data_IF_023425053671
#
_entry.id   IF_023425053671
#
_cell.length_a   1.000
_cell.length_b   1.000
_cell.length_c   1.000
_cell.angle_alpha   90.00
_cell.angle_beta   90.00
_cell.angle_gamma   90.00
#
_symmetry.space_group_name_H-M   'P 1'
#
loop_
_entity.id
_entity.type
_entity.pdbx_description
1 polymer ?
#
# COMPACT_ATOMS: atom_id res chain seq x y z
N UNK A 1 29.75 -17.28 1.96
CA UNK A 1 29.17 -15.71 1.48
C UNK A 1 29.57 -14.90 2.34
N UNK A 2 29.77 -13.65 2.19
CA UNK A 2 30.12 -12.50 2.69
C UNK A 2 28.52 -12.33 3.38
N UNK A 3 29.02 -11.64 4.83
CA UNK A 3 27.70 -11.03 5.47
C UNK A 3 27.01 -9.99 4.83
N UNK A 4 27.58 -9.20 4.03
CA UNK A 4 26.83 -8.35 2.69
C UNK A 4 25.81 -9.13 1.82
N UNK A 5 26.21 -10.20 1.60
CA UNK A 5 25.48 -10.80 0.87
C UNK A 5 24.31 -11.91 1.74
N UNK A 6 24.66 -12.27 2.63
CA UNK A 6 23.92 -12.74 2.94
C UNK A 6 22.45 -11.68 3.57
N UNK A 7 22.84 -10.36 4.07
CA UNK A 7 21.94 -9.46 4.12
C UNK A 7 21.43 -8.42 3.14
N UNK A 8 21.84 -8.36 1.96
CA UNK A 8 21.61 -8.11 0.67
C UNK A 8 20.91 -9.53 0.21
N UNK A 9 20.63 -10.62 0.66
CA UNK A 9 19.96 -11.79 0.31
C UNK A 9 18.66 -12.03 1.06
N UNK A 10 18.55 -11.58 2.60
CA UNK A 10 17.43 -11.22 3.17
C UNK A 10 16.63 -10.40 3.01
N UNK A 11 17.35 -8.59 2.57
CA UNK A 11 16.06 -7.53 1.84
C UNK A 11 15.53 -8.19 0.40
N UNK A 12 16.27 -8.76 -0.41
CA UNK A 12 15.42 -9.65 -1.23
C UNK A 12 14.15 -9.92 -0.68
N UNK A 13 14.86 -11.48 -0.04
CA UNK A 13 13.44 -12.22 0.59
C UNK A 13 12.67 -11.79 1.53
N UNK A 14 12.74 -10.61 2.20
CA UNK A 14 12.00 -10.05 3.43
C UNK A 14 10.71 -8.81 2.16
N UNK A 15 11.71 -8.15 1.28
CA UNK A 15 10.92 -7.43 0.28
C UNK A 15 10.07 -7.97 -0.64
N UNK A 16 10.24 -9.84 -0.96
CA UNK A 16 9.16 -10.05 -1.98
C UNK A 16 7.75 -10.50 -0.36
N UNK A 17 7.87 -10.90 0.68
CA UNK A 17 7.42 -11.32 1.11
C UNK A 17 6.44 -9.89 1.52
N UNK A 18 6.73 -8.76 1.86
CA UNK A 18 6.06 -7.61 2.19
C UNK A 18 5.49 -6.74 1.08
N UNK A 19 5.79 -7.50 -0.15
CA UNK A 19 5.24 -6.78 -1.32
C UNK A 19 3.57 -7.85 -1.37
N UNK A 20 4.00 -9.43 -0.95
CA UNK A 20 2.43 -9.98 -1.45
C UNK A 20 1.71 -9.60 -0.34
N UNK A 21 2.16 -9.32 1.15
CA UNK A 21 1.21 -9.10 2.31
C UNK A 21 0.63 -8.10 1.91
N UNK A 22 1.59 -6.71 1.30
CA UNK A 22 0.64 -5.13 1.10
C UNK A 22 -0.27 -5.71 0.08
N UNK A 23 -0.25 -6.29 -1.01
CA UNK A 23 -1.09 -6.90 -2.50
C UNK A 23 -2.17 -7.61 -1.27
N UNK A 24 -2.27 -8.35 -0.37
CA UNK A 24 -3.03 -9.09 -0.11
C UNK A 24 -3.87 -8.05 1.07
N UNK A 25 -3.35 -7.09 1.56
CA UNK A 25 -4.02 -5.93 2.40
C UNK A 25 -5.08 -5.37 1.76
N UNK A 26 -4.90 -4.88 0.19
CA UNK A 26 -5.29 -4.15 -0.40
C UNK A 26 -6.16 -5.06 -1.24
N UNK A 27 -6.57 -6.31 -1.49
CA UNK A 27 -7.41 -7.16 -1.69
C UNK A 27 -8.52 -7.30 -0.82
N UNK A 28 -8.06 -7.35 0.51
CA UNK A 28 -8.91 -7.22 2.32
C UNK A 28 -9.82 -5.81 2.02
N UNK A 29 -9.85 -4.72 1.28
CA UNK A 29 -9.98 -3.61 1.36
C UNK A 29 -9.86 -2.64 2.03
N UNK A 30 -8.56 -2.72 2.24
CA UNK A 30 -7.42 -1.77 2.49
C UNK A 30 -6.37 -1.06 2.14
N UNK A 31 -6.53 -1.00 0.79
CA UNK A 31 -5.68 -0.58 -0.26
C UNK A 31 -4.94 0.64 0.26
N UNK A 32 -5.68 1.54 0.94
CA UNK A 32 -4.79 2.83 0.95
C UNK A 32 -4.04 3.02 2.12
N UNK A 33 -4.02 2.41 3.13
CA UNK A 33 -3.68 1.64 4.41
C UNK A 33 -2.40 0.75 3.77
N UNK A 34 -2.43 -0.03 2.51
CA UNK A 34 -1.25 -0.64 2.00
C UNK A 34 -0.43 0.33 1.16
N UNK A 35 -1.17 1.15 0.79
CA UNK A 35 -0.17 2.17 0.18
C UNK A 35 0.78 3.06 0.65
N UNK A 36 -0.04 3.82 1.85
CA UNK A 36 0.90 4.09 3.02
C UNK A 36 1.92 3.29 3.58
N UNK A 37 1.78 2.18 3.86
CA UNK A 37 3.02 1.22 4.25
C UNK A 37 3.80 1.11 3.36
N UNK A 38 3.61 1.14 1.55
CA UNK A 38 4.41 0.65 0.68
C UNK A 38 5.30 1.84 0.67
N UNK A 39 4.89 2.88 0.85
CA UNK A 39 5.43 4.03 0.64
C UNK A 39 6.33 4.31 1.39
N UNK A 40 6.59 4.11 3.02
CA UNK A 40 7.19 4.19 4.00
C UNK A 40 8.80 3.20 3.95
N UNK A 41 8.28 1.98 2.92
CA UNK A 41 8.94 0.94 2.77
C UNK A 41 10.32 1.43 1.48
N UNK A 42 9.52 2.05 0.32
CA UNK A 42 10.05 2.50 -0.56
C UNK A 42 11.13 3.72 -0.30
N UNK A 43 10.95 4.43 1.14
CA UNK A 43 11.96 5.22 1.35
C UNK A 43 13.01 4.90 1.89
N UNK A 44 12.74 3.63 2.79
CA UNK A 44 13.44 3.03 3.27
C UNK A 44 14.77 2.07 2.42
N UNK A 45 13.96 2.08 1.28
CA UNK A 45 14.91 0.94 0.38
C UNK A 45 15.42 1.89 -0.84
N UNK A 46 15.02 2.94 -1.02
CA UNK A 46 15.72 3.93 -2.06
C UNK A 46 17.23 3.98 -1.79
N UNK A 47 18.13 4.08 -1.02
CA UNK A 47 18.86 4.59 -1.14
C UNK A 47 19.95 3.72 -1.14
N UNK A 48 19.97 2.35 -0.69
CA UNK A 48 20.35 1.13 -0.23
C UNK A 48 20.47 0.25 -1.21
N UNK A 49 19.18 -0.10 -1.69
CA UNK A 49 18.29 -1.30 -2.45
C UNK A 49 17.31 -0.94 -3.33
N UNK A 50 17.86 -0.10 -4.53
CA UNK A 50 16.91 0.38 -5.22
C UNK A 50 16.40 -0.47 -6.11
N UNK A 51 16.79 -1.78 -6.51
CA UNK A 51 16.08 -2.91 -7.37
C UNK A 51 14.60 -3.25 -6.72
N UNK A 52 14.61 -3.14 -5.19
CA UNK A 52 13.58 -3.85 -3.67
C UNK A 52 12.28 -2.40 -4.01
N UNK A 53 13.28 -1.10 -4.22
CA UNK A 53 12.59 -0.41 -3.66
C UNK A 53 11.51 0.05 -5.33
N UNK A 54 11.83 -0.15 -6.37
CA UNK A 54 11.12 -0.54 -7.78
C UNK A 54 10.11 -1.45 -7.58
N UNK A 55 10.52 -2.73 -7.26
CA UNK A 55 8.95 -3.55 -6.62
C UNK A 55 8.30 -3.14 -5.75
N UNK A 56 8.69 -2.57 -4.59
CA UNK A 56 7.74 -1.92 -3.73
C UNK A 56 7.11 -0.88 -4.41
N UNK A 57 7.00 0.10 -5.47
CA UNK A 57 6.77 1.08 -6.22
C UNK A 57 5.94 0.41 -7.36
N UNK A 58 6.00 -0.63 -8.18
CA UNK A 58 5.11 -1.76 -8.39
C UNK A 58 3.95 -2.18 -8.29
N UNK A 59 4.28 -2.10 -6.48
CA UNK A 59 2.78 -2.75 -5.75
C UNK A 59 2.27 -1.14 -5.14
N UNK A 60 2.86 0.20 -5.06
CA UNK A 60 1.74 0.84 -4.93
C UNK A 60 0.97 1.10 -6.45
N UNK A 61 1.92 0.92 -7.49
CA UNK A 61 0.84 1.54 -8.45
C UNK A 61 -0.56 0.40 -8.71
N UNK A 62 -0.07 -1.01 -7.98
CA UNK A 62 -1.11 -1.71 -7.87
C UNK A 62 -2.22 -1.35 -6.99
N UNK A 63 -2.28 -1.23 -5.78
CA UNK A 63 -2.67 -0.65 -4.87
C UNK A 63 -4.00 0.51 -5.25
N UNK A 64 -3.02 1.30 -5.70
CA UNK A 64 -3.47 3.21 -5.91
C UNK A 64 -4.82 2.54 -7.33
N UNK A 65 -4.94 1.41 -8.29
CA UNK A 65 -5.53 1.10 -8.96
C UNK A 65 -6.86 0.43 -8.34
N UNK A 66 -6.72 -0.51 -7.09
CA UNK A 66 -7.48 -1.25 -6.02
C UNK A 66 -8.47 0.14 -5.08
N UNK A 67 -7.51 1.25 -5.12
CA UNK A 67 -8.38 2.49 -4.44
C UNK A 67 -9.23 3.06 -5.46
N UNK A 68 -9.06 2.81 -6.37
CA UNK A 68 -9.70 3.65 -7.82
C UNK A 68 -10.88 3.28 -8.23
N UNK A 69 -10.50 1.36 -7.99
CA UNK A 69 -11.77 0.61 -7.96
C UNK A 69 -12.77 0.37 -6.81
N UNK A 70 -12.09 0.69 -5.77
CA UNK A 70 -13.07 0.82 -4.65
C UNK A 70 -14.32 2.07 -4.16
N UNK A 71 -15.35 2.24 -4.87
CA UNK A 71 -15.97 3.05 -4.52
C UNK A 71 -15.97 3.53 -3.35
N UNK A 72 -16.08 4.94 -3.00
CA UNK A 72 -16.39 5.17 -1.54
C UNK A 72 -17.80 4.87 -1.22
N UNK A 73 -17.75 3.73 0.08
CA UNK A 73 -19.27 3.64 0.57
C UNK A 73 -19.72 4.56 1.36
N UNK A 74 -21.00 5.62 0.04
CA UNK A 74 -20.81 6.48 0.68
C UNK A 74 -21.65 6.63 1.78
N UNK A 75 -21.20 7.54 2.81
CA UNK A 75 -21.32 7.80 4.47
C UNK A 75 -22.75 8.28 4.03
N UNK A 76 -23.64 7.59 5.60
CA UNK A 76 -24.85 8.46 6.21
C UNK A 76 -25.01 9.54 5.41
N UNK A 77 -26.07 9.06 4.41
CA UNK A 77 -26.73 11.19 3.75
C UNK A 77 -27.36 11.11 5.00
N UNK A 78 -26.99 12.62 5.26
CA UNK A 78 -27.48 13.34 5.93
C UNK A 78 -28.52 13.63 5.29
N UNK A 79 -29.51 13.66 5.04
CA UNK A 79 -30.99 14.37 4.92
C UNK A 79 -31.16 15.82 6.11
N UNK A 80 -30.88 16.71 5.16
CA UNK A 80 -31.63 17.84 5.58
C UNK A 80 -32.73 18.10 6.10
N UNK A 81 -33.42 17.34 7.26
CA UNK A 81 -34.55 17.49 7.58
C UNK A 81 -35.26 19.07 7.65
N UNK A 82 -36.06 19.50 6.36
CA UNK A 82 -36.91 20.52 6.29
C UNK A 82 -37.53 20.41 7.43
N UNK A 83 -37.41 21.73 8.05
CA UNK A 83 -38.60 22.16 9.17
C UNK A 83 -39.20 23.38 8.17
N UNK A 84 -40.62 22.61 8.02
CA UNK A 84 -41.55 23.75 7.90
C UNK A 84 -42.02 24.53 8.94
N UNK A 85 -41.65 25.71 8.95
CA UNK A 85 -42.51 26.83 10.02
C UNK A 85 -43.41 27.40 9.25
N UNK A 86 -45.06 27.46 10.12
CA UNK A 86 -45.87 27.61 9.97
C UNK A 86 -46.33 29.23 9.05
#
# INVERSE_FOLDING_TARGET
>A
MSTEDELRQAVVSVTAVLVRTLRALGQNGQPEEANRLAAKAYWALRPTSPDEAERINGAMHYLARLESTTEPTPGPTHEPTHKEEA
#
